data_IF_193892465587
#
_entry.id   IF_193892465587
#
_cell.length_a   1.000
_cell.length_b   1.000
_cell.length_c   1.000
_cell.angle_alpha   90.00
_cell.angle_beta   90.00
_cell.angle_gamma   90.00
#
_symmetry.space_group_name_H-M   'P 1'
#
loop_
_entity.id
_entity.type
_entity.pdbx_description
1 polymer ?
#
# COMPACT_ATOMS: atom_id res chain seq x y z
N UNK A 1 0.99 10.32 4.50
CA UNK A 1 1.98 9.86 3.53
C UNK A 1 2.99 9.46 5.10
N UNK A 2 3.40 8.61 4.85
CA UNK A 2 4.20 7.53 5.47
C UNK A 2 5.58 7.09 5.28
N UNK A 3 6.66 7.29 5.99
CA UNK A 3 7.99 7.16 5.69
C UNK A 3 8.57 6.17 6.80
N UNK A 4 8.92 5.14 5.91
CA UNK A 4 10.24 3.79 6.51
C UNK A 4 11.59 3.76 6.08
N UNK A 5 12.17 3.43 6.71
CA UNK A 5 13.38 2.45 6.45
C UNK A 5 13.53 0.86 6.28
N UNK A 6 14.77 0.59 5.85
CA UNK A 6 14.89 -0.99 5.49
C UNK A 6 14.57 -1.50 6.51
N UNK A 7 14.80 -1.02 8.16
CA UNK A 7 14.35 -1.93 9.09
C UNK A 7 12.93 -1.66 9.42
N UNK A 8 12.03 -1.31 8.54
CA UNK A 8 10.72 -0.67 8.98
C UNK A 8 10.38 0.39 9.88
N UNK A 9 11.38 1.19 10.59
CA UNK A 9 11.21 2.30 11.43
C UNK A 9 10.43 3.49 10.57
N UNK A 10 9.46 3.84 11.10
CA UNK A 10 9.01 5.65 11.21
C UNK A 10 10.14 6.72 10.64
N UNK A 11 10.23 7.49 9.63
CA UNK A 11 11.40 8.14 9.55
C UNK A 11 10.26 9.86 9.19
N UNK A 12 10.83 10.80 9.60
CA UNK A 12 10.52 12.05 9.32
C UNK A 12 10.55 12.26 8.01
N UNK A 13 9.61 12.81 6.84
CA UNK A 13 9.90 12.59 5.84
C UNK A 13 9.43 14.19 4.95
N UNK A 14 9.94 15.33 5.26
CA UNK A 14 9.78 17.19 5.31
C UNK A 14 10.73 16.89 4.04
N UNK A 15 11.49 16.59 3.51
CA UNK A 15 12.49 16.70 2.29
C UNK A 15 11.76 15.77 0.93
N UNK A 16 10.42 15.11 1.26
CA UNK A 16 10.36 14.16 -0.51
C UNK A 16 9.74 15.23 -1.40
N UNK A 17 10.33 15.53 -2.43
CA UNK A 17 9.91 16.78 -3.56
C UNK A 17 9.01 15.55 -4.65
N UNK A 18 7.94 16.38 -5.22
CA UNK A 18 7.41 15.42 -6.00
C UNK A 18 8.77 15.20 -7.67
N UNK A 19 9.66 15.31 -7.34
CA UNK A 19 10.71 14.67 -8.52
C UNK A 19 11.51 13.88 -7.51
N UNK A 20 11.35 13.23 -6.68
CA UNK A 20 11.97 11.83 -5.74
C UNK A 20 12.00 10.62 -6.52
N UNK A 21 10.79 10.51 -7.84
CA UNK A 21 11.17 9.43 -9.12
C UNK A 21 11.48 10.04 -10.10
N UNK A 22 11.74 11.46 -10.65
CA UNK A 22 11.96 11.56 -11.92
C UNK A 22 12.60 10.73 -12.88
N UNK A 23 14.00 10.47 -12.21
CA UNK A 23 15.33 9.95 -13.04
C UNK A 23 14.84 8.28 -13.17
N UNK A 24 13.44 7.75 -12.98
CA UNK A 24 12.91 6.39 -13.46
C UNK A 24 11.59 6.24 -15.21
N UNK A 25 11.52 5.56 -14.47
CA UNK A 25 9.93 5.17 -15.74
C UNK A 25 9.56 6.21 -15.80
N UNK A 26 8.82 6.99 -17.01
CA UNK A 26 7.73 8.12 -17.42
C UNK A 26 6.88 7.49 -16.32
N UNK A 27 6.38 6.11 -16.88
CA UNK A 27 5.04 5.51 -15.81
C UNK A 27 5.64 5.56 -14.29
N UNK A 28 6.73 5.29 -13.60
CA UNK A 28 6.90 5.88 -11.96
C UNK A 28 7.05 7.18 -11.64
N UNK A 29 7.36 7.66 -12.67
CA UNK A 29 7.71 9.49 -12.44
C UNK A 29 5.97 9.99 -12.40
N UNK A 30 4.51 9.28 -13.37
CA UNK A 30 3.63 9.85 -13.58
C UNK A 30 2.80 9.52 -12.20
N UNK A 31 2.66 8.22 -11.52
CA UNK A 31 1.99 7.98 -11.18
C UNK A 31 2.47 8.11 -9.47
N UNK A 32 3.29 8.66 -9.00
CA UNK A 32 4.37 9.33 -7.95
C UNK A 32 3.21 10.92 -7.92
N UNK A 33 3.56 11.59 -8.34
CA UNK A 33 3.18 12.73 -9.12
C UNK A 33 1.35 12.43 -9.13
N UNK A 34 0.92 12.09 -9.74
CA UNK A 34 -0.27 12.00 -9.12
C UNK A 34 -0.82 11.34 -7.87
N UNK A 35 0.25 10.22 -6.94
CA UNK A 35 -0.27 9.99 -6.01
C UNK A 35 -0.55 11.12 -4.72
N UNK A 36 0.89 11.47 -4.82
CA UNK A 36 1.02 12.95 -4.21
C UNK A 36 -0.49 14.16 -4.28
N UNK A 37 -0.56 14.73 -5.69
CA UNK A 37 -1.60 15.59 -6.09
C UNK A 37 -2.71 15.30 -5.83
N UNK A 38 -3.29 13.68 -5.92
CA UNK A 38 -4.55 13.27 -5.39
C UNK A 38 -4.71 13.06 -3.67
N UNK A 39 -5.28 13.96 -3.06
CA UNK A 39 -5.54 13.70 -1.67
C UNK A 39 -6.49 12.02 -1.10
N UNK A 40 -7.26 11.37 -2.31
CA UNK A 40 -7.52 10.17 -2.15
C UNK A 40 -6.27 8.75 -1.85
N UNK A 41 -4.93 9.34 -2.44
CA UNK A 41 -4.29 8.25 -2.14
C UNK A 41 -3.54 8.70 -0.86
N UNK A 42 -3.12 7.27 0.23
CA UNK A 42 -2.24 7.50 0.77
C UNK A 42 -1.01 6.58 0.19
N UNK A 43 0.18 7.38 0.54
CA UNK A 43 1.45 7.17 0.12
C UNK A 43 2.57 6.34 1.31
N UNK A 44 3.39 5.12 1.11
CA UNK A 44 4.32 4.67 1.74
C UNK A 44 5.60 4.99 1.09
N UNK A 45 6.11 5.32 1.94
CA UNK A 45 7.92 5.63 1.18
C UNK A 45 8.94 4.83 2.20
N UNK A 46 9.49 4.39 0.90
CA UNK A 46 10.71 3.99 1.43
C UNK A 46 12.28 4.68 1.22
N UNK A 47 12.93 4.90 2.40
CA UNK A 47 13.79 5.54 2.49
C UNK A 47 15.43 4.03 2.39
N UNK A 48 16.55 4.61 1.65
CA UNK A 48 18.09 4.04 2.46
C UNK A 48 18.07 4.12 3.30
N UNK A 49 18.94 3.68 4.16
CA UNK A 49 19.98 4.00 5.65
C UNK A 49 20.16 5.58 5.00
N UNK A 50 20.93 5.98 4.40
CA UNK A 50 21.07 7.31 3.97
C UNK A 50 20.04 8.54 3.64
N UNK A 51 19.10 7.97 3.40
CA UNK A 51 17.97 9.16 4.03
C UNK A 51 17.43 9.26 2.36
N UNK A 52 17.87 8.66 1.72
CA UNK A 52 17.37 8.67 0.45
C UNK A 52 16.23 7.84 -0.45
N UNK A 53 15.04 8.56 -0.74
CA UNK A 53 14.00 7.73 -1.01
C UNK A 53 14.21 6.50 -2.41
N UNK A 54 13.79 5.26 -1.91
CA UNK A 54 14.15 4.45 -2.88
C UNK A 54 13.02 3.27 -3.57
N UNK A 55 12.22 3.29 -3.02
CA UNK A 55 10.39 3.14 -3.51
C UNK A 55 9.79 3.54 -2.96
N UNK A 56 8.28 3.55 -3.47
CA UNK A 56 6.90 3.78 -2.65
C UNK A 56 6.22 2.94 -3.11
N UNK A 57 4.90 2.77 -2.18
CA UNK A 57 3.50 2.50 -2.77
C UNK A 57 2.77 3.43 -2.38
N UNK A 58 1.71 3.64 -3.62
CA UNK A 58 0.62 4.27 -3.19
C UNK A 58 -0.98 3.57 -3.25
N UNK A 59 -2.13 3.97 -2.67
CA UNK A 59 -3.02 3.15 -2.31
C UNK A 59 -4.05 3.33 -2.02
N UNK A 60 -5.04 3.01 -2.04
CA UNK A 60 -6.76 3.96 -1.22
C UNK A 60 -7.05 3.02 -0.26
N UNK A 61 -7.89 3.47 0.66
CA UNK A 61 -8.77 2.39 1.12
C UNK A 61 -10.15 2.80 1.37
N UNK A 62 -11.18 2.27 1.50
CA UNK A 62 -12.60 2.75 1.93
C UNK A 62 -14.06 1.86 2.64
N UNK A 63 -14.43 2.12 3.47
CA UNK A 63 -15.69 1.19 3.56
C UNK A 63 -16.95 1.69 3.15
N UNK A 64 -17.14 0.67 1.99
CA UNK A 64 -19.07 0.96 1.70
C UNK A 64 -19.98 0.08 1.92
N UNK A 65 -21.20 0.41 1.80
CA UNK A 65 -22.22 -0.53 2.29
C UNK A 65 -22.17 -1.37 0.56
N UNK A 66 -22.74 -2.37 0.83
CA UNK A 66 -22.61 -3.80 -0.01
C UNK A 66 -24.36 -3.97 0.67
N UNK A 67 -24.72 -4.36 -0.15
CA UNK A 67 -25.99 -5.46 -0.22
C UNK A 67 -26.20 -6.47 -0.62
N UNK A 68 -24.86 -7.19 -0.87
CA UNK A 68 -24.28 -8.40 -1.30
C UNK A 68 -23.86 -9.03 -0.43
N UNK A 69 -23.53 -8.42 1.00
CA UNK A 69 -22.98 -9.23 1.85
C UNK A 69 -23.22 -9.10 3.41
N UNK A 70 -24.84 -9.62 2.97
CA UNK A 70 -26.15 -9.52 4.03
C UNK A 70 -26.19 -8.20 4.55
N UNK A 71 -26.03 -7.12 3.93
CA UNK A 71 -26.44 -5.40 4.48
C UNK A 71 -24.99 -5.11 4.76
N UNK A 72 -23.80 -5.69 4.87
CA UNK A 72 -22.91 -5.28 5.99
C UNK A 72 -22.00 -4.60 4.83
N UNK A 73 -21.18 -3.41 5.50
CA UNK A 73 -20.20 -2.86 4.99
C UNK A 73 -18.68 -3.90 4.06
N UNK A 74 -18.34 -2.91 3.15
CA UNK A 74 -17.09 -3.69 2.78
C UNK A 74 -16.33 -2.81 3.08
N UNK A 75 -15.26 -3.51 3.05
CA UNK A 75 -13.73 -2.87 3.24
C UNK A 75 -12.76 -2.87 1.63
N UNK A 76 -12.81 -2.03 0.81
CA UNK A 76 -12.04 -2.14 0.03
C UNK A 76 -10.34 -1.30 -0.12
N UNK A 77 -9.98 -1.61 -0.72
CA UNK A 77 -8.50 -1.21 -0.96
C UNK A 77 -7.83 -1.68 -2.33
N UNK A 78 -7.61 -0.54 -2.61
CA UNK A 78 -7.16 -0.62 -4.29
C UNK A 78 -5.45 -0.54 -4.14
N UNK A 79 -4.26 -0.89 -4.39
CA UNK A 79 -2.80 -0.73 -4.46
C UNK A 79 -2.69 -0.35 -5.98
N UNK A 80 -2.52 1.17 -6.26
CA UNK A 80 -2.26 2.15 -7.02
C UNK A 80 -0.88 1.92 -8.32
N UNK A 81 0.02 1.98 -7.25
CA UNK A 81 1.46 1.60 -7.83
C UNK A 81 2.14 1.28 -6.72
N UNK A 82 3.10 0.19 -7.12
CA UNK A 82 4.23 -0.26 -6.09
C UNK A 82 5.68 0.34 -6.94
N UNK A 83 6.72 0.34 -6.33
CA UNK A 83 8.00 0.58 -6.86
C UNK A 83 9.22 0.75 -5.98
N UNK A 84 10.25 -0.34 -6.29
CA UNK A 84 11.56 -0.36 -5.25
C UNK A 84 12.47 -0.11 -6.51
N UNK A 85 13.60 0.46 -6.42
CA UNK A 85 14.71 0.89 -7.19
C UNK A 85 15.15 -0.03 -7.67
N UNK A 86 15.68 -0.75 -8.67
CA UNK A 86 16.01 -2.23 -9.15
C UNK A 86 17.12 -2.78 -8.32
N UNK A 87 18.56 -2.23 -8.07
CA UNK A 87 19.61 -2.42 -7.35
C UNK A 87 19.14 -2.47 -5.73
N UNK A 88 18.07 -2.17 -5.24
CA UNK A 88 17.40 -2.19 -3.49
C UNK A 88 16.66 -3.82 -4.01
N UNK A 89 16.17 -4.25 -4.76
CA UNK A 89 15.36 -5.63 -5.01
C UNK A 89 15.86 -6.35 -4.43
N UNK A 90 15.00 -7.66 -4.36
CA UNK A 90 15.61 -8.88 -3.32
C UNK A 90 16.08 -8.98 -2.38
N UNK A 91 15.91 -7.47 -1.75
CA UNK A 91 16.03 -7.88 -0.16
C UNK A 91 15.08 -7.88 0.82
N UNK A 92 14.23 -8.19 0.44
CA UNK A 92 13.01 -8.69 1.24
C UNK A 92 11.74 -7.04 1.21
N UNK A 93 12.31 -5.45 0.87
CA UNK A 93 11.62 -4.85 1.10
C UNK A 93 10.37 -4.52 0.45
N UNK A 94 9.76 -4.86 -0.38
CA UNK A 94 8.49 -5.02 -0.79
C UNK A 94 7.49 -5.77 0.49
N UNK A 95 8.10 -6.83 0.80
CA UNK A 95 7.25 -7.71 1.69
C UNK A 95 7.20 -6.93 3.15
N UNK A 96 8.34 -6.20 3.41
CA UNK A 96 8.73 -4.75 4.63
C UNK A 96 7.22 -4.18 4.67
N UNK A 97 6.95 -3.22 3.19
CA UNK A 97 6.12 -2.61 2.56
C UNK A 97 5.13 -2.82 2.88
N UNK A 98 4.42 -4.16 2.27
CA UNK A 98 3.47 -4.86 2.26
C UNK A 98 2.71 -4.90 3.81
N UNK A 99 3.63 -5.33 4.95
CA UNK A 99 3.37 -5.53 5.94
C UNK A 99 3.23 -3.99 6.65
N UNK A 100 4.05 -3.03 6.54
CA UNK A 100 3.21 -1.66 7.25
C UNK A 100 1.77 -2.08 6.56
N UNK A 101 1.48 -1.36 4.84
CA UNK A 101 0.58 -0.83 4.29
C UNK A 101 -0.92 -2.09 5.43
N UNK A 102 -0.64 -3.48 5.24
CA UNK A 102 -1.42 -4.17 5.89
C UNK A 102 -1.53 -3.56 7.64
N UNK A 103 -0.66 -3.56 8.17
CA UNK A 103 -0.72 -2.90 9.56
C UNK A 103 -1.54 -1.68 9.91
N UNK A 104 -1.70 -0.81 8.91
CA UNK A 104 -2.61 0.89 8.61
C UNK A 104 -3.76 0.29 8.20
N UNK A 105 -4.28 -0.68 7.29
CA UNK A 105 -5.52 -1.23 7.23
C UNK A 105 -6.27 -1.71 8.49
N UNK A 106 -5.67 -2.74 9.19
CA UNK A 106 -5.83 -3.33 10.23
C UNK A 106 -6.11 -2.21 11.32
N UNK A 107 -5.21 -1.00 11.28
CA UNK A 107 -5.68 -0.36 11.99
C UNK A 107 -7.34 0.31 11.94
N UNK A 108 -7.40 0.61 10.62
CA UNK A 108 -8.72 1.25 10.08
C UNK A 108 -9.59 0.38 10.55
N UNK A 109 -9.34 -0.77 10.56
CA UNK A 109 -10.36 -1.83 10.61
C UNK A 109 -10.72 -1.79 12.00
N UNK A 110 -9.85 -1.80 13.20
CA UNK A 110 -9.81 -2.62 14.26
C UNK A 110 -10.93 -2.19 15.52
N UNK A 111 -11.99 -1.47 15.11
CA UNK A 111 -13.10 -1.06 15.84
C UNK A 111 -14.17 -1.40 15.26
N UNK A 112 -13.98 -1.44 13.73
CA UNK A 112 -15.05 -2.37 12.52
C UNK A 112 -15.60 -3.63 12.45
N UNK A 113 -15.77 -4.07 13.48
CA UNK A 113 -16.30 -5.16 13.72
C UNK A 113 -17.68 -5.41 12.59
N UNK A 114 -18.03 -4.58 11.90
CA UNK A 114 -19.51 -4.50 11.15
C UNK A 114 -19.29 -4.94 9.65
N UNK A 115 -18.02 -4.59 9.43
CA UNK A 115 -17.40 -4.68 8.07
C UNK A 115 -17.41 -6.50 7.79
N UNK A 116 -18.32 -7.11 6.62
CA UNK A 116 -18.68 -8.00 6.45
C UNK A 116 -17.52 -8.99 5.51
N UNK A 117 -16.77 -8.06 4.45
CA UNK A 117 -15.52 -8.70 3.59
C UNK A 117 -14.49 -7.43 3.69
N UNK A 118 -13.19 -8.16 3.34
CA UNK A 118 -12.42 -7.07 2.37
C UNK A 118 -12.48 -7.48 1.07
N UNK A 119 -12.01 -6.67 0.25
CA UNK A 119 -12.14 -6.96 -1.47
C UNK A 119 -10.81 -6.06 -1.88
N UNK A 120 -10.45 -6.61 -2.68
CA UNK A 120 -9.05 -6.26 -4.03
C UNK A 120 -9.34 -5.65 -4.53
N UNK A 121 -9.45 -4.06 -4.88
CA UNK A 121 -10.02 -2.94 -6.46
C UNK A 121 -8.46 -2.93 -6.97
N UNK A 122 -7.32 -3.86 -7.16
CA UNK A 122 -6.00 -3.55 -7.49
C UNK A 122 -6.35 -4.03 -8.98
N UNK A 123 -5.89 -3.28 -9.97
CA UNK A 123 -5.41 -3.93 -11.08
C UNK A 123 -3.73 -4.22 -11.40
N UNK A 124 -3.42 -6.10 -11.52
CA UNK A 124 -1.93 -6.26 -11.61
C UNK A 124 -1.87 -5.97 -13.12
N UNK A 125 -0.72 -5.13 -13.47
CA UNK A 125 -0.45 -5.15 -14.90
C UNK A 125 1.05 -6.09 -15.16
N UNK A 126 1.85 -6.46 -14.01
CA UNK A 126 3.18 -7.17 -13.68
C UNK A 126 3.08 -8.27 -12.71
N UNK A 127 3.79 -9.42 -12.69
CA UNK A 127 3.93 -10.55 -12.04
C UNK A 127 4.17 -10.11 -10.78
N UNK A 128 5.18 -9.35 -10.66
CA UNK A 128 5.69 -8.54 -9.14
C UNK A 128 4.66 -7.60 -8.21
N UNK A 129 3.90 -6.79 -9.25
CA UNK A 129 2.93 -6.04 -8.47
C UNK A 129 1.55 -7.46 -8.31
N UNK A 130 1.64 -8.16 -9.09
CA UNK A 130 0.24 -9.10 -8.42
C UNK A 130 1.11 -10.24 -7.20
N UNK A 131 2.16 -10.45 -7.12
CA UNK A 131 2.73 -10.68 -6.00
C UNK A 131 2.84 -10.11 -4.80
N UNK A 132 2.82 -8.72 -4.93
CA UNK A 132 3.15 -7.81 -3.70
C UNK A 132 0.95 -8.31 -3.52
N UNK A 133 0.33 -8.21 -4.29
CA UNK A 133 -1.00 -8.06 -4.22
C UNK A 133 -1.47 -9.41 -3.28
N UNK A 134 -1.18 -10.03 -3.59
CA UNK A 134 -1.42 -11.57 -2.93
C UNK A 134 -0.66 -11.79 -1.76
N UNK A 135 0.40 -10.78 -1.11
CA UNK A 135 1.20 -10.65 0.02
C UNK A 135 0.08 -10.06 0.95
N UNK A 136 -0.44 -8.84 0.69
CA UNK A 136 -1.31 -7.77 0.91
C UNK A 136 -2.51 -8.71 1.33
N UNK A 137 -3.43 -9.37 0.31
CA UNK A 137 -4.49 -10.03 0.60
C UNK A 137 -4.21 -11.24 1.66
N UNK A 138 -3.15 -11.79 1.61
CA UNK A 138 -3.48 -13.36 2.42
C UNK A 138 -2.83 -12.47 3.91
N UNK A 139 -2.04 -11.39 4.04
CA UNK A 139 -1.99 -11.22 5.10
C UNK A 139 -3.42 -10.29 5.83
N UNK A 140 -4.09 -9.75 5.03
CA UNK A 140 -5.19 -9.24 5.65
C UNK A 140 -6.30 -10.42 6.08
N UNK A 141 -6.61 -11.82 5.47
CA UNK A 141 -6.88 -12.75 5.57
C UNK A 141 -6.36 -13.59 6.63
N UNK A 142 -5.25 -13.49 6.97
CA UNK A 142 -4.35 -14.32 8.06
C UNK A 142 -4.78 -13.84 9.55
N UNK A 143 -5.19 -12.10 9.64
CA UNK A 143 -4.96 -11.53 10.98
C UNK A 143 -6.26 -11.51 11.25
N UNK A 144 -7.12 -11.20 10.30
CA UNK A 144 -9.19 -10.93 10.38
C UNK A 144 -9.97 -11.35 10.37
N UNK A 145 -9.76 -13.06 10.99
CA UNK A 145 -11.03 -14.05 10.43
C UNK A 145 -12.33 -13.07 10.48
N UNK A 146 -12.73 -12.97 9.23
CA UNK A 146 -14.18 -12.32 9.30
C UNK A 146 -15.00 -13.69 8.68
N UNK A 147 -16.15 -13.55 9.42
CA UNK A 147 -17.12 -14.68 9.21
C UNK A 147 -17.44 -15.37 7.61
N UNK A 148 -16.94 -16.87 7.82
CA UNK A 148 -17.32 -17.49 6.86
C UNK A 148 -17.95 -17.67 6.55
N UNK A 149 -18.65 -17.10 5.11
CA UNK A 149 -20.13 -17.11 5.05
C UNK A 149 -20.62 -18.84 4.55
#
# INVERSE_FOLDING_TARGET
>A
MVCINPFGREMIGDNVTLSAFDHFSMVCKNRFRQSVEQDLFRILLLFSEEGKPIGYCSYWTDIVESGRFYNRPVYFYQIHYVFIQPEFRGRGLSTLMAKRIVCTMLEELRERNDVGAICDKSVYTSNEGSAFGRHVIQSLYGVKQLPSV
#
